data_IF_345853294953
#
_entry.id   IF_345853294953
#
_cell.length_a   1.000
_cell.length_b   1.000
_cell.length_c   1.000
_cell.angle_alpha   90.00
_cell.angle_beta   90.00
_cell.angle_gamma   90.00
#
_symmetry.space_group_name_H-M   'P 1'
#
loop_
_entity.id
_entity.type
_entity.pdbx_description
1 polymer ?
#
# COMPACT_ATOMS: atom_id res chain seq x y z
N UNK A 1 8.97 1.78 -0.33
CA UNK A 1 9.36 0.39 -0.45
C UNK A 1 8.01 -0.17 0.55
N UNK A 2 8.29 -1.54 0.12
CA UNK A 2 7.00 -2.35 0.46
C UNK A 2 7.63 -3.47 1.39
N UNK A 3 7.47 -3.81 2.38
CA UNK A 3 8.62 -5.12 3.20
C UNK A 3 7.51 -6.22 2.83
N UNK A 4 7.44 -7.46 2.06
CA UNK A 4 6.39 -8.15 2.51
C UNK A 4 7.45 -9.74 3.24
N UNK A 5 6.70 -10.78 4.12
CA UNK A 5 7.11 -11.85 4.56
C UNK A 5 6.84 -12.67 3.05
N UNK A 6 7.84 -14.27 4.00
CA UNK A 6 8.03 -14.91 2.92
C UNK A 6 6.49 -15.64 2.21
N UNK A 7 5.80 -15.51 2.75
CA UNK A 7 4.19 -15.33 2.23
C UNK A 7 3.58 -14.73 1.39
N UNK A 8 4.55 -13.53 1.61
CA UNK A 8 3.30 -12.32 0.72
C UNK A 8 2.63 -11.81 1.18
N UNK A 9 3.09 -11.62 2.92
CA UNK A 9 2.26 -10.67 3.80
C UNK A 9 2.77 -9.16 3.96
N UNK A 10 1.97 -8.01 3.50
CA UNK A 10 2.66 -7.05 4.10
C UNK A 10 3.10 -6.78 5.19
N UNK A 11 4.12 -6.62 5.84
CA UNK A 11 5.07 -5.89 6.80
C UNK A 11 5.02 -4.68 7.24
N UNK A 12 5.19 -4.09 6.46
CA UNK A 12 5.79 -2.31 6.21
C UNK A 12 5.56 -2.05 4.65
N UNK A 13 5.06 -0.80 5.14
CA UNK A 13 5.23 0.37 4.20
C UNK A 13 5.96 1.45 4.38
N UNK A 14 6.55 1.84 3.24
CA UNK A 14 7.24 3.49 3.53
C UNK A 14 7.68 4.16 2.64
N UNK A 15 7.09 5.80 2.68
CA UNK A 15 7.12 6.19 1.83
C UNK A 15 8.73 7.17 1.90
N UNK A 16 9.99 6.94 0.90
CA UNK A 16 11.16 6.89 1.28
C UNK A 16 11.36 8.50 0.50
N UNK A 17 10.23 8.90 -0.55
CA UNK A 17 10.24 10.25 -0.95
C UNK A 17 9.03 10.73 -1.93
N UNK A 18 8.93 12.19 -1.46
CA UNK A 18 7.31 12.52 -2.25
C UNK A 18 7.94 13.62 -2.76
N UNK A 19 7.56 14.03 -4.21
CA UNK A 19 7.70 15.19 -4.86
C UNK A 19 6.68 16.46 -4.97
N UNK A 20 5.47 15.65 -4.89
CA UNK A 20 4.16 16.73 -5.13
C UNK A 20 4.30 17.71 -3.96
N UNK A 21 3.07 18.85 -4.42
CA UNK A 21 3.05 20.17 -3.23
C UNK A 21 2.47 19.33 -2.46
N UNK A 22 1.10 18.65 -2.49
CA UNK A 22 0.11 18.24 -1.74
C UNK A 22 -0.05 16.60 -1.73
N UNK A 23 -0.63 15.79 -0.60
CA UNK A 23 -0.94 15.12 -0.66
C UNK A 23 0.58 13.74 0.43
N UNK A 24 1.41 14.40 0.73
CA UNK A 24 2.82 14.25 1.35
C UNK A 24 1.80 13.06 2.71
N UNK A 25 0.70 13.31 3.39
CA UNK A 25 0.36 13.00 4.09
C UNK A 25 -0.03 11.27 4.48
N UNK A 26 0.45 11.19 3.28
CA UNK A 26 0.10 9.44 2.96
C UNK A 26 1.80 8.84 4.02
N UNK A 27 2.43 9.53 4.31
CA UNK A 27 3.77 9.57 5.33
C UNK A 27 3.32 9.38 6.55
N UNK A 28 2.09 9.36 6.90
CA UNK A 28 1.57 9.29 8.12
C UNK A 28 1.47 7.60 8.88
N UNK A 29 2.42 7.52 9.78
CA UNK A 29 2.32 5.97 10.15
C UNK A 29 1.10 5.02 10.54
N UNK A 30 0.31 6.10 10.88
CA UNK A 30 -1.09 5.17 11.09
C UNK A 30 -1.75 5.14 9.82
N UNK A 31 -2.04 6.24 8.72
CA UNK A 31 -2.74 5.92 7.99
C UNK A 31 -2.18 4.44 6.84
N UNK A 32 -1.16 4.60 6.76
CA UNK A 32 -0.10 3.22 6.34
C UNK A 32 -0.12 1.59 6.82
N UNK A 33 -0.55 2.17 8.33
CA UNK A 33 -1.02 0.75 9.11
C UNK A 33 -1.91 -0.14 8.65
N UNK A 34 -2.62 0.36 8.01
CA UNK A 34 -4.19 -0.15 7.26
C UNK A 34 -3.61 -1.38 6.38
N UNK A 35 -2.09 -1.43 5.57
CA UNK A 35 -2.01 -2.06 4.91
C UNK A 35 -1.17 -3.63 5.53
N UNK A 36 -0.80 -3.63 6.62
CA UNK A 36 -0.29 -4.55 7.46
C UNK A 36 -0.91 -5.86 7.52
N UNK A 37 -0.50 -7.22 7.01
CA UNK A 37 -1.53 -8.11 7.22
C UNK A 37 -2.30 -8.29 6.05
N UNK A 38 -1.89 -7.11 5.32
CA UNK A 38 -2.50 -7.66 3.77
C UNK A 38 -1.71 -8.50 3.05
N UNK A 39 -2.40 -9.32 1.99
CA UNK A 39 -1.71 -10.41 1.02
C UNK A 39 -2.76 -10.22 -0.18
N UNK A 40 -1.91 -11.34 -1.42
CA UNK A 40 -2.60 -11.52 -2.32
C UNK A 40 -4.11 -11.86 -2.03
N UNK A 41 -5.40 -11.74 -2.70
CA UNK A 41 -6.84 -11.95 -2.45
C UNK A 41 -7.18 -10.67 -1.23
N UNK A 42 -6.79 -10.14 -0.62
CA UNK A 42 -7.01 -9.24 0.23
C UNK A 42 -7.80 -8.49 -0.18
N UNK A 43 -8.67 -7.87 0.43
CA UNK A 43 -9.77 -6.74 -0.48
C UNK A 43 -8.68 -5.24 0.19
N UNK A 44 -8.29 -4.31 -0.72
CA UNK A 44 -7.61 -3.61 -0.73
C UNK A 44 -8.27 -2.31 -2.10
N UNK A 45 -9.19 -1.83 -1.40
CA UNK A 45 -9.87 -0.72 -2.36
C UNK A 45 -10.01 0.48 -1.10
N UNK A 46 -9.54 1.86 -1.74
CA UNK A 46 -9.24 2.84 -0.89
C UNK A 46 -11.12 3.44 -0.96
N UNK A 47 -11.48 4.06 -0.17
CA UNK A 47 -12.58 4.42 0.48
C UNK A 47 -13.55 3.10 0.85
N UNK A 48 -13.49 2.07 0.91
CA UNK A 48 -13.71 0.87 1.15
C UNK A 48 -13.07 -0.12 2.19
N UNK A 49 -11.93 -0.62 1.92
CA UNK A 49 -11.08 -1.16 2.95
C UNK A 49 -9.90 -0.23 3.59
N UNK A 50 -9.40 0.61 2.62
CA UNK A 50 -8.85 1.77 3.18
C UNK A 50 -9.04 2.71 3.53
N UNK A 51 -9.38 3.46 4.39
CA UNK A 51 -9.43 4.82 4.40
C UNK A 51 -8.87 5.99 3.47
N UNK A 52 -9.37 6.87 3.01
CA UNK A 52 -8.87 8.13 2.56
C UNK A 52 -8.16 9.14 3.64
N UNK A 53 -7.46 9.82 3.11
CA UNK A 53 -7.25 11.35 3.77
C UNK A 53 -7.36 12.16 2.80
N UNK A 54 -8.25 13.44 3.51
CA UNK A 54 -8.97 13.96 3.04
C UNK A 54 -7.60 15.55 2.99
N UNK A 55 -7.71 16.40 1.36
CA UNK A 55 -6.90 16.66 0.47
C UNK A 55 -5.22 15.76 -0.13
N UNK A 56 -5.59 14.24 0.32
CA UNK A 56 -4.06 13.81 -0.21
C UNK A 56 -4.93 12.32 -0.94
N UNK A 57 -6.37 12.74 -1.36
CA UNK A 57 -7.27 11.76 -2.63
C UNK A 57 -6.34 10.70 -3.45
N UNK A 58 -5.38 11.54 -4.51
CA UNK A 58 -5.10 11.38 -4.94
C UNK A 58 -3.87 10.35 -5.00
N UNK A 59 -2.91 11.12 -3.70
CA UNK A 59 -1.58 10.17 -3.54
C UNK A 59 -2.64 8.72 -2.88
N UNK A 60 -3.46 8.75 -2.07
CA UNK A 60 -3.72 8.00 -0.92
C UNK A 60 -4.34 6.81 -2.33
N UNK A 61 -5.08 7.10 -3.05
CA UNK A 61 -5.38 6.53 -4.26
C UNK A 61 -4.24 5.77 -5.22
N UNK A 62 -3.08 6.48 -5.61
CA UNK A 62 -2.02 5.97 -6.23
C UNK A 62 -0.94 5.06 -5.50
N UNK A 63 -1.36 4.99 -4.02
CA UNK A 63 -0.39 4.35 -2.88
C UNK A 63 -1.29 3.01 -2.88
N UNK A 64 -2.75 3.17 -2.88
CA UNK A 64 -3.20 2.11 -2.71
C UNK A 64 -3.39 1.27 -4.15
N UNK A 65 -3.60 1.58 -4.82
CA UNK A 65 -3.49 0.99 -5.86
C UNK A 65 -2.31 0.33 -6.30
N UNK A 66 -1.27 0.88 -6.29
CA UNK A 66 0.08 0.42 -6.38
C UNK A 66 0.18 -0.95 -5.25
N UNK A 67 0.24 -1.01 -4.35
CA UNK A 67 0.22 -2.15 -3.08
C UNK A 67 -0.35 -3.37 -3.29
N UNK A 68 -1.61 -2.62 -4.01
CA UNK A 68 -2.40 -4.18 -4.61
C UNK A 68 -1.66 -4.61 -6.07
N UNK A 69 -1.13 -4.11 -6.59
CA UNK A 69 -0.77 -4.34 -7.28
C UNK A 69 0.73 -5.56 -7.49
N UNK A 70 1.50 -4.70 -6.62
CA UNK A 70 2.54 -5.47 -6.19
C UNK A 70 2.22 -6.53 -5.59
N UNK A 71 0.93 -6.59 -4.73
CA UNK A 71 0.47 -8.22 -3.97
C UNK A 71 0.11 -9.37 -5.02
N UNK A 72 -0.19 -8.35 -6.11
CA UNK A 72 -0.67 -9.56 -7.32
C UNK A 72 0.44 -10.02 -7.62
N UNK A 73 2.00 -9.28 -7.98
CA UNK A 73 3.02 -9.40 -9.33
C UNK A 73 3.77 -10.12 -8.18
N UNK A 74 3.82 -10.19 -6.80
CA UNK A 74 4.40 -10.98 -5.89
C UNK A 74 4.07 -12.22 -5.86
N UNK A 75 2.61 -12.64 -6.02
CA UNK A 75 1.34 -13.81 -6.21
C UNK A 75 1.93 -14.69 -7.18
N UNK A 76 2.21 -13.86 -8.42
CA UNK A 76 2.53 -14.52 -9.98
C UNK A 76 3.82 -14.66 -10.17
N UNK A 77 4.69 -13.90 -9.59
CA UNK A 77 6.32 -14.09 -10.21
C UNK A 77 7.26 -14.65 -9.29
N UNK A 78 6.47 -14.25 -7.75
CA UNK A 78 7.58 -14.50 -6.61
C UNK A 78 7.58 -15.63 -5.85
N UNK A 79 6.08 -16.17 -5.88
CA UNK A 79 5.70 -17.32 -4.68
C UNK A 79 6.35 -18.35 -4.88
N UNK A 80 6.96 -18.80 -6.13
CA UNK A 80 7.11 -19.81 -6.39
C UNK A 80 8.90 -19.70 -7.18
N UNK A 81 9.36 -18.35 -6.83
CA UNK A 81 10.49 -18.67 -6.94
C UNK A 81 11.80 -18.73 -5.64
#
# INVERSE_FOLDING_TARGET
>A
AIALTPDGVVRRVEILEYRETYGGEIRNPAWRQQFIGKRFGSAVQLGKDIRNISGATLSSRHVTDGIRRLLVTYQLLLRNA
#
